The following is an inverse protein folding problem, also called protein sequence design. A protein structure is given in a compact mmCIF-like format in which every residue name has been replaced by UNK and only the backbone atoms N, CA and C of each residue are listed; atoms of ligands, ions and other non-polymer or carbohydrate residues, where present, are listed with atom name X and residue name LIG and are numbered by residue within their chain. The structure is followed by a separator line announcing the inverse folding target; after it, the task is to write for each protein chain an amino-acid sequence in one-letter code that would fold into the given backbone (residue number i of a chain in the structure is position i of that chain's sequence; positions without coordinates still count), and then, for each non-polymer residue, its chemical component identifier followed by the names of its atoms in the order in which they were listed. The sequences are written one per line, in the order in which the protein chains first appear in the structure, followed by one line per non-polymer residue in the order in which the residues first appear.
data_IF_885344215617
#
_entry.id   IF_885344215617
#
_cell.length_a   1.000
_cell.length_b   1.000
_cell.length_c   1.000
_cell.angle_alpha   90.00
_cell.angle_beta   90.00
_cell.angle_gamma   90.00
#
_symmetry.space_group_name_H-M   'P 1'
#
loop_
_entity.id
_entity.type
_entity.pdbx_description
1 polymer ?
#
# COMPACT_ATOMS: atom_id res chain seq x y z
N UNK A 1 38.24 -8.13 -20.90
CA UNK A 1 37.91 -8.81 -20.37
C UNK A 1 36.95 -8.03 -19.01
N UNK A 2 37.42 -7.66 -17.80
CA UNK A 2 37.31 -7.19 -16.63
C UNK A 2 35.91 -5.90 -17.31
N UNK A 3 36.02 -4.99 -18.21
CA UNK A 3 34.78 -4.43 -18.76
C UNK A 3 34.05 -5.09 -19.25
N UNK A 4 33.85 -6.48 -19.72
CA UNK A 4 32.65 -7.04 -19.46
C UNK A 4 32.32 -7.12 -18.70
N UNK A 5 32.85 -7.91 -17.72
CA UNK A 5 32.36 -8.24 -16.39
C UNK A 5 31.59 -7.06 -15.46
N UNK A 6 32.34 -6.00 -15.28
CA UNK A 6 31.38 -4.73 -15.00
C UNK A 6 30.06 -4.57 -15.70
N UNK A 7 30.21 -4.76 -17.22
CA UNK A 7 28.54 -4.24 -17.82
C UNK A 7 27.98 -5.00 -17.83
N UNK A 8 28.51 -6.65 -17.73
CA UNK A 8 27.23 -7.75 -17.23
C UNK A 8 26.47 -7.53 -15.58
N UNK A 9 27.46 -7.11 -14.28
CA UNK A 9 26.93 -7.03 -13.27
C UNK A 9 26.30 -5.78 -13.16
N UNK A 10 26.60 -4.44 -13.73
CA UNK A 10 25.73 -3.29 -13.75
C UNK A 10 24.48 -3.86 -14.39
N UNK A 11 23.83 -4.41 -15.04
CA UNK A 11 22.93 -5.19 -16.20
C UNK A 11 22.33 -6.05 -15.25
N UNK A 12 22.44 -6.59 -14.31
CA UNK A 12 22.11 -7.61 -13.49
C UNK A 12 21.31 -6.92 -12.19
N UNK A 13 22.40 -5.75 -11.83
CA UNK A 13 21.76 -5.09 -10.72
C UNK A 13 20.58 -3.89 -11.13
N UNK A 14 20.39 -3.74 -12.39
CA UNK A 14 19.20 -2.81 -13.12
C UNK A 14 17.82 -4.05 -13.01
N UNK A 15 17.63 -4.89 -12.65
CA UNK A 15 16.40 -6.14 -13.44
C UNK A 15 16.19 -6.11 -12.02
N UNK A 16 17.26 -6.22 -10.68
CA UNK A 16 16.61 -6.44 -9.33
C UNK A 16 15.87 -5.23 -8.63
N UNK A 17 15.47 -4.34 -8.97
CA UNK A 17 14.28 -3.25 -9.00
C UNK A 17 12.98 -3.45 -9.00
N UNK A 18 12.85 -4.70 -9.54
CA UNK A 18 10.93 -5.13 -10.06
C UNK A 18 10.55 -5.97 -9.01
N UNK A 19 10.57 -5.92 -7.46
CA UNK A 19 9.82 -6.78 -6.65
C UNK A 19 8.29 -6.30 -6.15
N UNK A 20 7.09 -7.54 -6.63
CA UNK A 20 6.13 -6.77 -6.03
C UNK A 20 6.64 -6.17 -4.78
N UNK A 21 5.70 -5.39 -4.27
CA UNK A 21 6.02 -4.90 -2.74
C UNK A 21 4.62 -5.95 -2.10
N UNK A 22 5.24 -6.52 -1.31
CA UNK A 22 4.83 -8.02 -0.72
C UNK A 22 4.36 -7.81 1.10
N UNK A 23 3.04 -6.67 0.58
CA UNK A 23 2.87 -6.39 1.45
C UNK A 23 1.25 -7.57 2.08
N UNK A 24 1.30 -8.37 2.69
CA UNK A 24 0.42 -9.86 3.08
C UNK A 24 -0.59 -8.61 3.25
N UNK A 25 -1.78 -8.58 2.81
CA UNK A 25 -3.17 -8.06 2.51
C UNK A 25 -3.53 -8.80 4.29
N UNK A 26 -3.19 -7.85 5.24
CA UNK A 26 -3.61 -8.19 6.63
C UNK A 26 -5.17 -7.82 6.97
N UNK A 27 -6.31 -8.54 6.94
CA UNK A 27 -7.41 -7.61 7.66
C UNK A 27 -6.98 -8.54 9.37
N UNK A 28 -6.85 -6.99 9.88
CA UNK A 28 -7.50 -7.35 11.34
C UNK A 28 -8.54 -7.14 11.89
N UNK A 29 -8.71 -7.93 12.93
CA UNK A 29 -9.95 -8.67 13.33
C UNK A 29 -10.61 -7.39 14.25
N UNK A 30 -11.59 -6.91 14.15
CA UNK A 30 -12.34 -5.99 14.91
C UNK A 30 -12.89 -6.07 15.77
N UNK A 31 -13.62 -7.52 15.82
CA UNK A 31 -14.21 -7.90 17.54
C UNK A 31 -15.88 -7.51 16.99
N UNK A 32 -15.78 -6.67 15.82
CA UNK A 32 -17.21 -6.44 15.61
C UNK A 32 -18.15 -7.53 14.13
N UNK A 33 -18.82 -8.21 14.70
CA UNK A 33 -19.69 -8.90 14.27
C UNK A 33 -20.40 -8.47 13.21
N UNK A 34 -20.00 -8.89 11.40
CA UNK A 34 -20.32 -8.32 10.18
C UNK A 34 -21.59 -7.50 10.43
N UNK A 35 -22.89 -7.85 11.09
CA UNK A 35 -24.09 -7.09 10.60
C UNK A 35 -23.74 -5.73 11.38
N UNK A 36 -22.89 -5.37 12.18
CA UNK A 36 -22.99 -4.67 13.40
C UNK A 36 -22.07 -3.94 12.73
N UNK A 37 -20.93 -3.79 11.77
CA UNK A 37 -19.64 -3.61 11.22
C UNK A 37 -20.30 -2.38 10.16
N UNK A 38 -19.42 -0.78 9.79
CA UNK A 38 -19.74 0.17 8.79
C UNK A 38 -18.39 0.06 8.43
N UNK A 39 -17.68 -0.76 6.90
CA UNK A 39 -16.75 -0.35 6.17
C UNK A 39 -16.64 0.33 5.40
N UNK A 40 -15.41 1.44 5.33
CA UNK A 40 -15.32 2.14 4.28
C UNK A 40 -13.86 2.03 3.30
N UNK A 41 -13.42 1.86 2.63
CA UNK A 41 -12.36 1.79 1.50
C UNK A 41 -11.87 2.87 0.90
N UNK A 42 -10.64 3.59 0.87
CA UNK A 42 -10.21 4.46 -0.34
C UNK A 42 -8.79 4.35 -0.58
N UNK A 43 -9.06 4.94 -2.27
CA UNK A 43 -7.52 4.67 -2.59
C UNK A 43 -6.73 5.76 -2.16
N UNK A 44 -5.37 5.62 -2.10
CA UNK A 44 -4.83 6.65 -1.10
C UNK A 44 -3.21 6.52 -2.22
N UNK A 45 -3.02 7.79 -2.65
CA UNK A 45 -1.45 7.85 -3.11
C UNK A 45 -0.83 8.00 -2.04
N UNK A 46 0.41 6.95 -1.55
CA UNK A 46 1.28 6.64 -0.65
C UNK A 46 2.46 7.89 -0.67
N UNK A 47 2.45 8.51 -1.59
CA UNK A 47 3.07 10.09 -1.52
C UNK A 47 2.64 11.22 -1.67
N UNK A 48 1.41 11.51 -1.73
CA UNK A 48 0.76 12.71 -1.08
C UNK A 48 0.17 12.76 0.03
N UNK A 49 1.55 13.02 0.96
CA UNK A 49 1.11 13.21 2.84
C UNK A 49 -0.20 14.49 2.76
N UNK A 50 -0.54 15.31 1.91
CA UNK A 50 -1.44 16.10 2.37
C UNK A 50 -3.00 15.28 1.90
N UNK A 51 -3.06 14.41 0.46
CA UNK A 51 -3.82 13.46 0.54
C UNK A 51 -4.26 12.59 1.50
N UNK A 52 -3.85 12.40 2.04
CA UNK A 52 -3.52 10.88 3.03
C UNK A 52 -3.69 11.84 4.35
N UNK A 53 -3.41 12.91 4.32
CA UNK A 53 -3.66 13.40 5.93
C UNK A 53 -5.19 13.68 5.89
N UNK A 54 -5.87 13.96 4.45
CA UNK A 54 -7.32 15.07 4.71
C UNK A 54 -8.04 13.28 4.43
N UNK A 55 -7.46 12.08 3.88
CA UNK A 55 -8.38 11.05 3.58
C UNK A 55 -8.45 10.69 5.63
N UNK A 56 -7.09 10.52 6.18
CA UNK A 56 -7.20 9.81 7.30
C UNK A 56 -7.93 10.88 7.98
N UNK A 57 -8.06 11.71 8.60
CA UNK A 57 -8.82 12.55 9.30
C UNK A 57 -10.38 12.40 9.13
N UNK A 58 -10.86 12.44 7.41
CA UNK A 58 -12.00 11.66 7.41
C UNK A 58 -12.91 10.56 8.10
N UNK A 59 -11.61 9.31 9.01
CA UNK A 59 -11.91 8.58 9.19
C UNK A 59 -11.58 8.13 10.55
N UNK A 60 -11.28 9.75 11.32
CA UNK A 60 -10.76 9.92 12.49
C UNK A 60 -11.91 8.91 13.27
N UNK A 61 -11.40 8.09 14.57
CA UNK A 61 -12.06 7.09 15.50
C UNK A 61 -12.68 6.05 14.93
N UNK A 62 -12.30 5.85 13.78
CA UNK A 62 -12.54 3.84 12.66
C UNK A 62 -11.50 3.60 12.80
N UNK A 63 -11.62 2.18 13.33
CA UNK A 63 -10.70 1.42 13.18
C UNK A 63 -10.16 1.19 11.59
N UNK A 64 -8.54 0.97 11.19
CA UNK A 64 -8.22 0.85 10.16
C UNK A 64 -7.83 -0.84 10.44
N UNK A 65 -8.25 -1.17 9.28
CA UNK A 65 -8.66 -2.40 9.54
C UNK A 65 -7.71 -3.40 8.13
N UNK A 66 -7.60 -2.79 6.91
CA UNK A 66 -6.69 -3.21 6.18
C UNK A 66 -6.00 -1.97 5.22
N UNK A 67 -4.71 -2.96 4.54
CA UNK A 67 -4.12 -1.88 3.87
C UNK A 67 -3.27 -2.48 3.00
N UNK A 68 -3.46 -2.19 1.52
CA UNK A 68 -2.85 -3.00 0.46
C UNK A 68 -2.19 -1.82 -0.34
N UNK A 69 -0.47 -2.44 0.00
CA UNK A 69 0.18 -1.04 -1.12
C UNK A 69 -0.11 -1.82 -2.94
N UNK A 70 0.14 -1.25 -3.87
CA UNK A 70 0.44 -1.99 -5.02
C UNK A 70 0.93 -0.54 -5.69
N UNK A 71 2.11 -0.80 -6.55
CA UNK A 71 2.81 -0.12 -7.61
C UNK A 71 1.81 0.27 -8.84
N UNK A 72 2.01 1.49 -9.36
CA UNK A 72 0.43 2.22 -9.60
C UNK A 72 1.48 1.89 -11.30
N UNK A 73 1.05 1.82 -12.73
CA UNK A 73 1.64 1.09 -13.46
C UNK A 73 2.81 2.18 -14.58
N UNK A 74 2.90 3.26 -13.63
CA UNK A 74 3.86 4.24 -14.50
C UNK A 74 4.95 3.97 -13.65
N UNK A 75 5.58 2.86 -12.81
CA UNK A 75 6.25 2.76 -11.75
C UNK A 75 6.82 3.61 -11.00
N UNK A 76 6.53 4.59 -10.89
CA UNK A 76 7.11 5.50 -10.56
C UNK A 76 6.84 6.36 -9.05
N UNK A 77 4.93 5.82 -8.38
CA UNK A 77 4.47 5.44 -7.24
C UNK A 77 4.08 4.06 -6.60
N UNK A 78 3.27 4.60 -5.77
CA UNK A 78 2.49 3.42 -5.16
C UNK A 78 1.28 4.03 -4.57
N UNK A 79 0.47 3.32 -4.64
CA UNK A 79 -0.79 3.82 -4.48
C UNK A 79 -0.59 2.80 -3.58
N UNK A 80 -2.31 2.55 -2.36
CA UNK A 80 -2.84 2.36 -1.54
C UNK A 80 -4.44 1.63 -1.58
N UNK A 81 -5.11 0.50 -1.52
CA UNK A 81 -6.00 0.50 -0.95
C UNK A 81 -5.97 0.22 0.26
N UNK A 82 -6.87 1.54 1.68
CA UNK A 82 -7.09 1.56 3.05
C UNK A 82 -8.37 1.37 3.58
N UNK A 83 -8.87 0.60 4.00
CA UNK A 83 -10.11 0.61 4.56
C UNK A 83 -10.20 0.58 6.37
N UNK A 84 -11.33 1.25 6.60
CA UNK A 84 -11.81 1.77 7.87
C UNK A 84 -12.99 0.78 8.06
N UNK A 85 -12.74 0.88 9.62
CA UNK A 85 -14.26 0.15 9.69
C UNK A 85 -14.80 0.83 11.34
N UNK A 86 -16.12 0.72 11.55
CA UNK A 86 -16.72 1.07 12.86
C UNK A 86 -17.57 0.60 12.88
N UNK A 87 -18.13 -0.02 14.65
CA UNK A 87 -19.34 -0.14 15.20
C UNK A 87 -20.51 0.70 14.66
N UNK A 88 -21.96 0.26 13.73
CA UNK A 88 -22.95 1.20 13.46
C UNK A 88 -23.59 1.53 14.94
#
# INVERSE_FOLDING_TARGET
MKKLCLLVLAACISLAGCQPANVLSAKWDTGVSGANAQTRCERVDMRDKSEMGVIFAKYDGWKLIYVSEYTTGNKVGTDAAVCFERAK
#
